data_IF_701924388291
#
_entry.id   IF_701924388291
#
_cell.length_a   1.000
_cell.length_b   1.000
_cell.length_c   1.000
_cell.angle_alpha   90.00
_cell.angle_beta   90.00
_cell.angle_gamma   90.00
#
_symmetry.space_group_name_H-M   'P 1'
#
loop_
_entity.id
_entity.type
_entity.pdbx_description
1 polymer ?
#
# COMPACT_ATOMS: atom_id res chain seq x y z
N UNK A 1 -4.33 -1.06 17.10
CA UNK A 1 -3.70 -1.37 16.37
C UNK A 1 -4.13 -2.56 15.20
N UNK A 2 -4.44 -3.57 15.23
CA UNK A 2 -5.50 -4.03 14.22
C UNK A 2 -5.52 -3.91 13.26
N UNK A 3 -7.27 -3.17 13.76
CA UNK A 3 -7.98 -2.47 13.31
C UNK A 3 -7.67 -1.46 12.16
N UNK A 4 -6.40 -0.71 12.55
CA UNK A 4 -5.62 0.63 11.33
C UNK A 4 -4.82 -0.11 10.30
N UNK A 5 -4.23 -1.64 10.44
CA UNK A 5 -3.84 -2.28 9.59
C UNK A 5 -4.88 -2.78 8.76
N UNK A 6 -5.75 -3.31 9.09
CA UNK A 6 -7.27 -3.27 8.47
C UNK A 6 -7.84 -2.69 7.42
N UNK A 7 -8.31 -1.38 8.17
CA UNK A 7 -7.85 -0.47 6.86
C UNK A 7 -7.33 -0.26 6.16
N UNK A 8 -6.09 -0.52 6.18
CA UNK A 8 -5.51 0.20 5.35
C UNK A 8 -5.13 -1.20 4.51
N UNK A 9 -5.38 -2.61 4.25
CA UNK A 9 -5.31 -3.25 3.56
C UNK A 9 -6.57 -3.45 3.24
N UNK A 10 -7.54 -2.86 3.66
CA UNK A 10 -9.20 -2.48 2.92
C UNK A 10 -8.94 -1.86 1.61
N UNK A 11 -8.61 -0.37 2.09
CA UNK A 11 -7.98 0.23 1.11
C UNK A 11 -7.07 0.51 0.08
N UNK A 12 -6.20 -0.74 0.44
CA UNK A 12 -5.74 -1.31 -0.89
C UNK A 12 -5.80 -2.14 -1.72
N UNK A 13 -7.19 -2.86 -1.25
CA UNK A 13 -7.80 -3.89 -2.11
C UNK A 13 -8.83 -2.96 -2.71
N UNK A 14 -9.12 -1.82 -2.77
CA UNK A 14 -9.93 -1.09 -3.39
C UNK A 14 -9.53 -0.37 -4.50
N UNK A 15 -8.42 -0.05 -3.95
CA UNK A 15 -7.24 0.15 -5.01
C UNK A 15 -7.11 -1.32 -6.12
N UNK A 16 -6.26 -2.58 -5.84
CA UNK A 16 -6.24 -2.98 -6.56
C UNK A 16 -7.09 -3.38 -7.16
N UNK A 17 -8.82 -3.59 -6.56
CA UNK A 17 -9.66 -4.03 -7.67
C UNK A 17 -9.86 -2.99 -8.68
N UNK A 18 -9.96 -1.85 -8.55
CA UNK A 18 -9.94 -0.49 -9.46
C UNK A 18 -8.91 -0.89 -10.48
N UNK A 19 -7.72 -0.75 -10.00
CA UNK A 19 -6.34 -1.34 -11.01
C UNK A 19 -6.63 -2.06 -12.41
N UNK A 20 -7.49 -3.61 -11.47
CA UNK A 20 -7.68 -4.54 -12.19
C UNK A 20 -9.40 -4.60 -13.07
N UNK A 21 -10.16 -3.70 -12.49
CA UNK A 21 -11.15 -3.57 -13.76
C UNK A 21 -10.92 -2.12 -14.66
N UNK A 22 -9.98 -1.80 -14.11
CA UNK A 22 -9.12 -0.22 -15.60
C UNK A 22 -10.09 0.86 -15.52
N UNK A 23 -10.71 0.97 -14.25
CA UNK A 23 -11.03 2.39 -14.01
C UNK A 23 -10.25 3.17 -13.50
N UNK A 24 -9.30 3.51 -14.65
CA UNK A 24 -8.04 4.15 -14.51
C UNK A 24 -8.21 5.66 -13.59
N UNK A 25 -9.10 6.52 -13.65
CA UNK A 25 -9.83 7.42 -12.58
C UNK A 25 -9.62 6.95 -11.40
N UNK A 26 -10.86 6.20 -10.78
CA UNK A 26 -11.50 6.12 -9.81
C UNK A 26 -9.61 5.38 -8.91
N UNK A 27 -9.46 4.48 -9.59
CA UNK A 27 -8.04 3.65 -8.94
C UNK A 27 -6.57 4.85 -8.84
N UNK A 28 -6.83 6.01 -9.33
CA UNK A 28 -5.47 7.33 -9.18
C UNK A 28 -6.50 7.46 -7.83
N UNK A 29 -7.77 7.90 -7.80
CA UNK A 29 -8.18 8.51 -6.27
C UNK A 29 -8.02 7.56 -5.28
N UNK A 30 -8.49 6.82 -5.30
CA UNK A 30 -8.38 5.45 -4.06
C UNK A 30 -7.00 5.34 -3.78
N UNK A 31 -5.71 5.75 -5.07
CA UNK A 31 -4.89 5.00 -4.97
C UNK A 31 -3.76 6.64 -3.75
N UNK A 32 -4.16 8.16 -4.21
CA UNK A 32 -3.65 8.67 -3.46
C UNK A 32 -4.25 8.95 -2.16
N UNK A 33 -5.52 8.27 -1.47
CA UNK A 33 -5.61 8.26 -0.66
C UNK A 33 -5.52 7.68 0.42
N UNK A 34 -4.97 6.04 -0.45
CA UNK A 34 -4.32 5.29 0.07
C UNK A 34 -2.94 5.74 0.39
N UNK A 35 -2.30 6.11 -0.01
CA UNK A 35 -0.86 6.74 0.44
C UNK A 35 -0.73 7.49 1.15
N UNK A 36 -1.72 8.50 1.23
CA UNK A 36 -1.84 9.33 2.65
C UNK A 36 -1.91 8.58 3.76
N UNK A 37 -3.13 7.65 4.07
CA UNK A 37 -3.28 6.51 5.01
C UNK A 37 -2.32 5.91 5.42
N UNK A 38 -1.48 5.27 4.25
CA UNK A 38 -0.30 4.55 4.50
C UNK A 38 0.68 5.49 5.07
N UNK A 39 1.04 6.46 4.83
CA UNK A 39 2.09 7.71 5.13
C UNK A 39 2.10 7.99 6.55
N UNK A 40 0.45 8.68 6.85
CA UNK A 40 0.50 8.45 8.34
C UNK A 40 0.62 7.62 9.33
N UNK A 41 0.39 5.77 8.78
CA UNK A 41 0.42 4.86 10.05
C UNK A 41 2.06 4.76 10.07
N UNK A 42 2.63 4.93 8.83
CA UNK A 42 4.75 4.31 9.00
C UNK A 42 4.55 5.65 9.92
N UNK A 43 4.26 6.60 9.70
CA UNK A 43 4.42 8.22 10.52
C UNK A 43 4.66 7.59 11.94
N UNK A 44 3.52 7.34 12.28
CA UNK A 44 2.73 6.85 13.96
C UNK A 44 3.60 5.47 14.32
N UNK A 45 4.22 4.84 13.59
CA UNK A 45 5.08 3.76 14.10
C UNK A 45 6.13 4.24 13.94
N UNK A 46 6.85 5.03 13.17
CA UNK A 46 8.30 5.30 12.96
C UNK A 46 9.09 4.90 12.09
N UNK A 47 8.52 3.86 11.42
CA UNK A 47 8.49 3.53 9.92
C UNK A 47 9.40 4.12 9.26
N UNK A 48 8.62 5.20 8.63
CA UNK A 48 9.20 6.19 7.53
C UNK A 48 10.73 6.45 7.07
N UNK A 49 11.64 5.64 7.78
CA UNK A 49 12.82 5.58 7.18
C UNK A 49 13.24 4.06 7.20
N UNK A 50 12.11 2.85 7.53
CA UNK A 50 12.14 1.93 7.09
C UNK A 50 12.96 1.01 5.83
N UNK A 51 13.83 0.37 5.76
CA UNK A 51 14.43 -0.14 4.63
C UNK A 51 13.51 -0.81 3.78
N UNK A 52 12.54 -1.56 4.39
CA UNK A 52 11.48 -2.37 3.72
C UNK A 52 10.47 -1.76 2.97
N UNK A 53 10.23 -0.54 3.97
CA UNK A 53 8.78 0.51 2.92
C UNK A 53 9.76 0.93 1.77
N UNK A 54 10.65 1.68 2.27
CA UNK A 54 11.82 1.98 0.74
C UNK A 54 11.48 1.58 -0.70
N UNK A 55 12.23 0.51 -0.16
CA UNK A 55 12.17 -0.81 -1.33
C UNK A 55 10.86 -0.97 -2.21
N UNK A 56 9.58 -1.20 -1.27
CA UNK A 56 8.82 -1.58 -1.69
C UNK A 56 8.00 -0.47 -2.39
N UNK A 57 8.45 0.92 -2.06
CA UNK A 57 7.61 2.04 -2.69
C UNK A 57 8.58 2.49 -3.97
N UNK A 58 9.83 1.81 -3.97
CA UNK A 58 10.45 1.91 -5.18
C UNK A 58 9.91 1.24 -6.26
N UNK A 59 9.91 -0.32 -6.05
CA UNK A 59 8.98 -1.23 -6.73
C UNK A 59 7.62 -0.69 -7.02
N UNK A 60 7.03 -0.03 -6.65
CA UNK A 60 5.53 0.10 -6.51
C UNK A 60 5.20 1.46 -7.99
N UNK A 61 6.88 2.43 -7.64
CA UNK A 61 6.87 3.44 -8.28
C UNK A 61 6.93 3.24 -9.16
N UNK A 62 8.43 2.53 -9.86
CA UNK A 62 8.47 1.55 -10.82
C UNK A 62 7.57 0.48 -11.56
N UNK A 63 6.84 0.10 -11.18
CA UNK A 63 5.61 -0.69 -11.84
C UNK A 63 4.56 0.50 -12.08
N UNK A 64 4.39 1.39 -11.81
CA UNK A 64 3.40 2.62 -11.79
C UNK A 64 3.87 3.05 -13.44
N UNK A 65 5.73 3.79 -13.16
CA UNK A 65 6.17 4.15 -14.17
C UNK A 65 6.03 3.50 -15.51
N UNK A 66 5.73 2.06 -15.88
CA UNK A 66 5.87 1.52 -16.60
C UNK A 66 4.30 0.95 -16.79
N UNK A 67 3.40 1.57 -16.39
CA UNK A 67 1.82 1.21 -16.44
C UNK A 67 1.75 -0.65 -16.34
N UNK A 68 1.99 -0.66 -14.77
CA UNK A 68 2.09 -1.93 -14.67
C UNK A 68 0.74 -2.36 -13.66
N UNK A 69 -0.10 -2.44 -14.12
CA UNK A 69 -1.50 -1.95 -12.92
C UNK A 69 -1.66 -3.09 -12.32
N UNK A 70 -1.28 -4.37 -13.07
CA UNK A 70 -1.67 -5.34 -12.47
C UNK A 70 -0.58 -6.27 -11.30
N UNK A 71 0.63 -5.65 -11.52
CA UNK A 71 1.95 -5.95 -10.47
C UNK A 71 1.25 -4.79 -9.21
N UNK A 72 1.24 -3.69 -9.57
CA UNK A 72 0.81 -2.87 -8.52
C UNK A 72 -0.32 -3.11 -8.07
N UNK A 73 -1.92 -4.17 -8.34
CA UNK A 73 -2.87 -4.45 -7.53
C UNK A 73 -2.14 -5.69 -6.88
N UNK A 74 -1.31 -6.78 -7.27
CA UNK A 74 -0.37 -7.78 -6.51
C UNK A 74 0.00 -7.46 -5.44
N UNK A 75 0.93 -6.13 -5.41
CA UNK A 75 1.54 -5.47 -4.05
C UNK A 75 0.68 -5.21 -2.70
N UNK A 76 -0.27 -4.45 -3.54
CA UNK A 76 -1.30 -3.64 -2.68
C UNK A 76 -2.24 -4.58 -1.93
N UNK A 77 -2.67 -5.80 -2.40
CA UNK A 77 -3.80 -6.97 -2.15
C UNK A 77 -3.15 -8.09 -1.05
N UNK A 78 -1.35 -8.34 -1.76
CA UNK A 78 -0.95 -9.60 -0.75
C UNK A 78 0.27 -9.06 -0.36
N UNK A 79 1.46 -8.01 -0.65
CA UNK A 79 2.86 -7.82 -0.56
C UNK A 79 2.45 -6.73 0.60
N UNK A 80 2.05 -5.38 0.65
CA UNK A 80 1.90 -4.84 1.64
C UNK A 80 1.07 -5.30 3.14
N UNK A 81 -0.40 -5.47 2.72
CA UNK A 81 -0.54 -6.00 4.62
C UNK A 81 0.05 -7.03 5.05
N UNK A 82 0.54 -7.79 4.45
CA UNK A 82 2.04 -8.76 4.94
C UNK A 82 3.00 -7.97 5.18
N UNK A 83 3.25 -7.16 5.17
CA UNK A 83 4.47 -6.03 5.63
C UNK A 83 4.70 -5.32 6.21
N UNK A 84 2.85 -4.69 6.25
CA UNK A 84 2.48 -4.06 7.60
C UNK A 84 2.35 -5.07 8.89
N UNK A 85 1.85 -6.00 8.59
CA UNK A 85 1.88 -6.75 9.93
C UNK A 85 2.92 -7.46 10.59
N UNK A 86 4.13 -7.79 9.84
CA UNK A 86 5.18 -7.85 10.14
C UNK A 86 5.99 -7.14 11.19
N UNK A 87 5.84 -5.73 10.25
CA UNK A 87 6.60 -4.78 10.95
C UNK A 87 5.96 -4.00 12.11
N UNK A 88 4.76 -3.67 12.33
CA UNK A 88 3.84 -3.35 13.13
C UNK A 88 3.20 -4.42 14.05
N UNK A 89 2.88 -5.76 13.94
CA UNK A 89 2.16 -6.49 14.78
C UNK A 89 2.85 -7.10 16.02
N UNK A 90 4.66 -6.86 15.67
CA UNK A 90 5.39 -7.59 16.33
C UNK A 90 6.28 -6.25 17.19
N UNK A 91 5.88 -5.06 16.99
CA UNK A 91 6.55 -4.02 17.53
C UNK A 91 5.81 -3.99 18.76
N UNK A 92 6.52 -4.02 20.14
CA UNK A 92 6.22 -3.88 21.28
C UNK A 92 5.57 -2.80 22.17
#
# INVERSE_FOLDING_TARGET
MASQIEQIAKEAQQVANAFRLGYEGEASTLYIDFIDALTALLAAHSLTGNRVFNELFQVMIDAHKRGDKLFLADILQYEMPAILRQHIDESP
#
